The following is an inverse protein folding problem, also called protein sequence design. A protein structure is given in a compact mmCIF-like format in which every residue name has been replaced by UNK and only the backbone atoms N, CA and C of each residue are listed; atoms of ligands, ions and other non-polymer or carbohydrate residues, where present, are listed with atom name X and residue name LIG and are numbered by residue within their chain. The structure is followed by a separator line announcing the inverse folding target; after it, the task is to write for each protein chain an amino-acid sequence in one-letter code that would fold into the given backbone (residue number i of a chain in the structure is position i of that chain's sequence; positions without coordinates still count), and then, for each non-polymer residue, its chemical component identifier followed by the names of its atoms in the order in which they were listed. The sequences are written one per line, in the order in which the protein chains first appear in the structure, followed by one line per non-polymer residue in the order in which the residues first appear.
data_IF_394657441986
#
_entry.id   IF_394657441986
#
_cell.length_a   1.000
_cell.length_b   1.000
_cell.length_c   1.000
_cell.angle_alpha   90.00
_cell.angle_beta   90.00
_cell.angle_gamma   90.00
#
_symmetry.space_group_name_H-M   'P 1'
#
loop_
_entity.id
_entity.type
_entity.pdbx_description
1 polymer ?
#
# COMPACT_ATOMS: atom_id res chain seq x y z
N UNK A 1 -9.99 3.56 22.32
CA UNK A 1 -10.23 3.19 20.51
C UNK A 1 -10.04 4.42 19.99
N UNK A 2 -8.68 4.79 19.30
CA UNK A 2 -8.28 5.62 18.18
C UNK A 2 -8.94 5.38 17.52
N UNK A 3 -9.96 6.21 16.78
CA UNK A 3 -10.92 6.22 15.29
C UNK A 3 -9.71 6.46 14.02
N UNK A 4 -9.91 5.54 13.63
CA UNK A 4 -9.06 5.61 12.16
C UNK A 4 -9.92 6.68 11.69
N UNK A 5 -9.34 8.21 11.22
CA UNK A 5 -10.13 8.78 10.31
C UNK A 5 -9.77 8.44 9.24
N UNK A 6 -10.84 7.95 8.24
CA UNK A 6 -10.55 8.00 6.92
C UNK A 6 -11.25 8.68 6.10
N UNK A 7 -10.85 9.41 5.32
CA UNK A 7 -11.67 10.03 3.85
C UNK A 7 -11.63 9.22 2.60
N UNK A 8 -13.17 9.34 2.68
CA UNK A 8 -13.37 9.25 1.07
C UNK A 8 -13.83 9.63 -0.04
N UNK A 9 -13.14 9.52 -1.47
CA UNK A 9 -13.63 10.55 -2.29
C UNK A 9 -14.01 9.60 -3.30
N UNK A 10 -15.29 10.09 -3.43
CA UNK A 10 -16.34 9.65 -4.63
C UNK A 10 -15.88 9.91 -6.33
N UNK A 11 -15.94 8.77 -6.99
CA UNK A 11 -15.74 9.57 -8.30
C UNK A 11 -13.81 9.45 -8.80
N UNK A 12 -13.74 9.15 -8.10
CA UNK A 12 -12.29 8.84 -8.18
C UNK A 12 -11.96 8.14 -9.38
N UNK A 13 -10.97 8.52 -10.67
CA UNK A 13 -10.32 7.21 -11.95
C UNK A 13 -8.99 7.08 -11.85
N UNK A 14 -8.11 5.95 -11.95
CA UNK A 14 -6.60 5.98 -12.13
C UNK A 14 -5.97 7.48 -11.99
N UNK A 15 -6.68 8.47 -13.25
CA UNK A 15 -5.70 9.65 -13.43
C UNK A 15 -5.65 10.10 -12.18
N UNK A 16 -6.98 10.54 -11.28
CA UNK A 16 -6.85 11.50 -10.48
C UNK A 16 -6.50 11.00 -8.87
N UNK A 17 -6.36 9.62 -8.94
CA UNK A 17 -6.01 9.22 -7.94
C UNK A 17 -4.27 8.93 -8.20
N UNK A 18 -3.34 8.86 -8.99
CA UNK A 18 -1.65 9.02 -9.26
C UNK A 18 -1.48 10.71 -8.52
N UNK A 19 -2.30 11.43 -9.58
CA UNK A 19 -2.17 13.15 -9.16
C UNK A 19 -2.27 12.93 -7.12
N UNK A 20 -3.08 12.62 -6.66
CA UNK A 20 -3.16 12.64 -5.45
C UNK A 20 -2.77 11.98 -4.82
N UNK A 21 -2.13 10.87 -5.02
CA UNK A 21 -1.12 9.77 -4.69
C UNK A 21 0.44 10.80 -4.65
N UNK A 22 0.74 11.31 -5.77
CA UNK A 22 2.15 12.09 -5.74
C UNK A 22 2.33 12.99 -5.26
N UNK A 23 1.16 13.91 -5.21
CA UNK A 23 0.92 15.12 -3.97
C UNK A 23 1.15 14.58 -2.41
N UNK A 24 0.56 13.55 -2.13
CA UNK A 24 0.58 13.25 -0.29
C UNK A 24 1.23 11.99 -0.54
N UNK A 25 2.53 11.43 -0.68
CA UNK A 25 2.81 10.51 -0.47
C UNK A 25 3.10 9.82 0.93
N UNK A 26 2.90 10.70 2.26
CA UNK A 26 2.14 10.55 3.53
C UNK A 26 1.10 9.34 4.07
N UNK A 27 0.53 9.16 3.38
CA UNK A 27 -0.93 8.75 3.05
C UNK A 27 -1.03 7.49 2.68
N UNK A 28 -1.71 6.93 2.87
CA UNK A 28 -1.67 5.25 2.73
C UNK A 28 -3.19 5.57 1.49
N UNK A 29 -3.19 5.47 0.28
CA UNK A 29 -4.68 5.18 -0.25
C UNK A 29 -4.98 4.16 -1.16
N UNK A 30 -5.77 4.05 -1.09
CA UNK A 30 -6.66 2.76 -2.02
C UNK A 30 -7.99 3.35 -3.12
N UNK A 31 -7.07 2.78 -4.24
CA UNK A 31 -8.60 3.05 -5.83
C UNK A 31 -9.45 1.81 -5.54
N UNK A 32 -10.81 1.99 -5.58
CA UNK A 32 -11.64 0.44 -4.73
C UNK A 32 -13.07 1.41 -5.47
N UNK A 33 -12.99 0.45 -6.43
CA UNK A 33 -14.41 0.40 -7.15
C UNK A 33 -14.69 2.10 -7.58
N UNK A 34 -13.61 2.79 -8.14
CA UNK A 34 -13.65 4.29 -8.72
C UNK A 34 -13.81 5.18 -7.00
N UNK A 35 -13.76 4.60 -6.10
CA UNK A 35 -13.90 5.48 -4.43
C UNK A 35 -12.11 5.57 -4.00
N UNK A 36 -12.19 6.74 -4.03
CA UNK A 36 -10.48 6.86 -3.16
C UNK A 36 -10.68 6.80 -2.16
N UNK A 37 -9.90 6.04 -1.23
CA UNK A 37 -9.99 5.74 0.41
C UNK A 37 -8.20 6.34 0.59
N UNK A 38 -8.44 6.92 1.53
CA UNK A 38 -7.40 7.34 2.07
C UNK A 38 -7.22 7.10 3.48
N UNK A 39 -6.13 6.80 4.07
CA UNK A 39 -6.44 6.52 5.81
C UNK A 39 -4.74 6.69 6.24
N UNK A 40 -4.80 7.54 7.86
CA UNK A 40 -3.98 8.08 8.66
C UNK A 40 -2.84 7.40 7.81
N UNK A 41 -1.51 8.86 7.94
CA UNK A 41 -0.50 8.00 8.61
C UNK A 41 -0.06 6.45 9.17
N UNK A 42 0.73 5.78 9.29
CA UNK A 42 0.63 5.03 9.64
C UNK A 42 2.02 5.26 11.48
N UNK A 43 1.76 4.49 12.09
CA UNK A 43 2.47 5.28 13.27
C UNK A 43 3.52 4.70 12.95
N UNK A 44 4.58 5.07 13.71
CA UNK A 44 6.14 4.60 13.21
C UNK A 44 6.79 2.97 13.80
N UNK A 45 5.80 2.07 15.19
CA UNK A 45 5.92 1.29 15.17
C UNK A 45 4.88 0.54 14.44
N UNK A 46 4.06 0.58 13.51
CA UNK A 46 3.21 -0.31 12.59
C UNK A 46 4.10 -0.45 11.44
N UNK A 47 4.56 0.96 10.95
CA UNK A 47 5.32 1.44 9.71
C UNK A 47 6.37 0.29 9.95
N UNK A 48 7.20 0.35 11.04
CA UNK A 48 8.75 -0.34 11.17
C UNK A 48 8.06 -2.14 11.21
N UNK A 49 7.09 -2.33 12.10
CA UNK A 49 6.53 -3.78 11.97
C UNK A 49 6.54 -4.17 10.34
N UNK A 50 5.24 -3.84 9.22
CA UNK A 50 5.37 -3.52 8.03
C UNK A 50 6.92 -4.10 7.58
N UNK A 51 7.39 -2.77 7.53
CA UNK A 51 8.85 -3.13 6.53
C UNK A 51 9.55 -4.29 6.77
N UNK A 52 9.93 -4.69 8.51
CA UNK A 52 9.98 -6.05 8.92
C UNK A 52 9.34 -7.58 8.23
N UNK A 53 8.04 -7.40 7.96
CA UNK A 53 7.52 -7.88 7.15
C UNK A 53 7.84 -8.09 5.51
N UNK A 54 8.13 -7.29 5.41
CA UNK A 54 8.30 -6.98 3.67
C UNK A 54 9.74 -6.86 3.08
N UNK A 55 10.41 -7.15 4.33
CA UNK A 55 11.99 -7.57 4.21
C UNK A 55 11.97 -9.29 4.47
N UNK A 56 11.36 -9.97 5.23
CA UNK A 56 11.16 -11.13 5.79
C UNK A 56 10.46 -11.99 4.12
N UNK A 57 9.53 -11.23 3.85
CA UNK A 57 8.76 -12.06 2.39
C UNK A 57 9.79 -11.84 1.50
N UNK A 58 10.89 -10.37 1.13
CA UNK A 58 11.65 -10.56 0.12
C UNK A 58 13.15 -11.24 0.39
N UNK A 59 13.59 -11.82 1.63
CA UNK A 59 14.22 -12.54 1.71
C UNK A 59 13.79 -14.03 1.81
N UNK A 60 12.78 -14.39 1.96
CA UNK A 60 11.96 -15.87 1.44
C UNK A 60 11.88 -15.90 0.14
N UNK A 61 11.59 -15.01 -1.13
CA UNK A 61 11.30 -15.02 -2.38
C UNK A 61 12.83 -15.31 -2.84
N UNK A 62 14.05 -14.41 -1.93
CA UNK A 62 15.07 -14.29 -2.92
C UNK A 62 15.77 -15.35 -2.53
N UNK A 63 15.50 -15.97 -1.25
CA UNK A 63 16.06 -17.87 -1.25
C UNK A 63 15.20 -19.04 -1.62
N UNK A 64 13.86 -18.67 -2.02
CA UNK A 64 13.20 -20.12 -2.54
C UNK A 64 12.91 -19.44 -3.92
N UNK A 65 13.73 -18.62 -5.06
CA UNK A 65 13.38 -17.96 -6.04
C UNK A 65 13.66 -19.28 -7.33
N UNK A 66 14.13 -20.38 -6.46
CA UNK A 66 13.82 -21.78 -7.76
C UNK A 66 11.99 -22.14 -7.29
N UNK A 67 11.22 -21.87 -6.25
CA UNK A 67 10.10 -22.41 -6.70
C UNK A 67 8.76 -20.93 -6.48
N UNK A 68 9.52 -19.91 -6.90
CA UNK A 68 8.56 -19.06 -7.78
C UNK A 68 8.34 -19.07 -9.07
N UNK A 69 7.68 -19.62 -9.13
CA UNK A 69 7.30 -19.72 -11.00
C UNK A 69 7.84 -18.86 -12.10
N UNK A 70 8.75 -18.97 -12.79
CA UNK A 70 9.21 -18.10 -13.69
C UNK A 70 8.24 -18.29 -14.44
N UNK A 71 7.44 -17.02 -14.41
CA UNK A 71 6.60 -16.90 -16.25
C UNK A 71 7.25 -17.01 -16.72
N UNK A 72 7.22 -18.52 -17.75
CA UNK A 72 8.51 -18.66 -18.56
C UNK A 72 7.97 -17.52 -19.32
N UNK A 73 8.97 -17.25 -20.37
CA UNK A 73 9.21 -16.29 -21.60
C UNK A 73 8.47 -16.87 -22.87
#
# INVERSE_FOLDING_TARGET
MSSLSRVFIPNCDHKRFNEIADANPQYRMSLIEGRLEISMPVSAYTGQRQARIITQVGNWRAANSNLVGHFGS
#
